data_IF_832066293285
#
_entry.id   IF_832066293285
#
_cell.length_a   1.000
_cell.length_b   1.000
_cell.length_c   1.000
_cell.angle_alpha   90.00
_cell.angle_beta   90.00
_cell.angle_gamma   90.00
#
_symmetry.space_group_name_H-M   'P 1'
#
loop_
_entity.id
_entity.type
_entity.pdbx_description
1 polymer ?
#
# COMPACT_ATOMS: atom_id res chain seq x y z
N UNK A 1 -11.22 -13.36 10.00
CA UNK A 1 -10.00 -13.88 9.82
C UNK A 1 -9.31 -13.63 8.23
N UNK A 2 -10.28 -14.47 7.26
CA UNK A 2 -9.51 -13.91 5.68
C UNK A 2 -9.71 -12.31 5.44
N UNK A 3 -10.44 -11.39 5.86
CA UNK A 3 -10.32 -10.44 5.47
C UNK A 3 -9.03 -8.94 6.30
N UNK A 4 -8.84 -9.56 6.93
CA UNK A 4 -7.88 -9.23 8.22
C UNK A 4 -6.64 -9.53 7.58
N UNK A 5 -6.42 -10.47 7.12
CA UNK A 5 -5.14 -10.74 6.39
C UNK A 5 -4.84 -10.15 5.25
N UNK A 6 -6.21 -10.28 4.28
CA UNK A 6 -6.63 -9.17 3.34
C UNK A 6 -5.86 -8.20 3.09
N UNK A 7 -6.72 -7.31 4.47
CA UNK A 7 -6.09 -5.58 4.87
C UNK A 7 -4.66 -5.61 5.09
N UNK A 8 -3.98 -6.40 5.62
CA UNK A 8 -2.62 -6.70 6.01
C UNK A 8 -1.41 -6.86 4.69
N UNK A 9 -2.05 -7.77 3.47
CA UNK A 9 -1.45 -7.98 1.99
C UNK A 9 -1.19 -6.63 1.51
N UNK A 10 -2.44 -5.98 1.21
CA UNK A 10 -2.46 -4.41 0.95
C UNK A 10 -1.68 -3.76 1.27
N UNK A 11 -1.71 -3.63 2.69
CA UNK A 11 -0.78 -2.93 2.93
C UNK A 11 0.82 -3.07 3.30
N UNK A 12 1.24 -4.58 3.06
CA UNK A 12 2.62 -5.01 2.62
C UNK A 12 2.88 -4.26 1.53
N UNK A 13 1.77 -4.80 0.31
CA UNK A 13 2.01 -4.38 -1.03
C UNK A 13 2.60 -2.85 -1.39
N UNK A 14 1.41 -2.13 -1.00
CA UNK A 14 1.70 -0.65 -0.54
C UNK A 14 2.75 -0.05 -0.12
N UNK A 15 3.58 -0.99 1.07
CA UNK A 15 4.85 -0.27 1.29
C UNK A 15 6.00 -1.24 0.45
N UNK A 16 5.66 -2.08 -0.12
CA UNK A 16 6.71 -2.93 -0.99
C UNK A 16 7.13 -1.82 -2.21
N UNK A 17 5.63 -1.48 -3.03
CA UNK A 17 6.06 -0.56 -3.88
C UNK A 17 6.92 0.89 -3.78
N UNK A 18 6.77 1.86 -2.70
CA UNK A 18 6.46 2.51 -2.17
C UNK A 18 8.50 2.34 -1.95
N UNK A 19 8.82 1.39 -0.64
CA UNK A 19 10.36 0.90 -0.82
C UNK A 19 10.95 1.15 -2.19
N UNK A 20 10.14 0.10 -3.07
CA UNK A 20 10.90 -0.41 -4.67
C UNK A 20 11.19 1.19 -5.24
N UNK A 21 10.38 2.43 -5.24
CA UNK A 21 10.57 3.26 -5.53
C UNK A 21 11.53 4.56 -5.29
N UNK A 22 11.26 4.48 -3.89
CA UNK A 22 13.03 4.81 -3.34
C UNK A 22 14.16 4.41 -3.26
N UNK A 23 14.04 2.77 -3.68
CA UNK A 23 15.50 2.40 -4.17
C UNK A 23 16.11 2.59 -5.18
N UNK A 24 15.01 3.14 -6.20
CA UNK A 24 15.23 3.06 -7.58
C UNK A 24 15.29 2.37 -7.96
N UNK A 25 14.60 1.09 -8.29
CA UNK A 25 14.54 -0.52 -8.14
C UNK A 25 13.17 -0.94 -9.28
N UNK A 26 12.44 0.48 -9.14
CA UNK A 26 10.98 0.36 -10.68
C UNK A 26 11.96 1.66 -11.19
N UNK A 27 11.80 0.92 -12.38
CA UNK A 27 12.22 1.90 -13.62
C UNK A 27 10.91 3.17 -13.87
N UNK A 28 11.76 4.16 -13.28
CA UNK A 28 11.31 5.32 -13.38
C UNK A 28 11.60 6.32 -13.74
N UNK A 29 11.92 6.59 -15.17
CA UNK A 29 12.49 7.52 -16.52
C UNK A 29 12.52 8.82 -15.97
N UNK A 30 11.64 9.28 -15.36
CA UNK A 30 11.25 10.62 -15.14
C UNK A 30 10.98 11.09 -13.32
N UNK A 31 10.98 11.98 -13.32
CA UNK A 31 10.50 12.26 -11.39
C UNK A 31 9.35 12.27 -11.35
N UNK A 32 8.70 12.64 -12.10
CA UNK A 32 6.82 12.44 -12.56
C UNK A 32 6.42 11.05 -12.33
N UNK A 33 7.30 10.31 -12.80
CA UNK A 33 6.93 8.95 -12.23
C UNK A 33 7.33 8.19 -11.23
N UNK A 34 8.16 8.44 -10.53
CA UNK A 34 8.65 8.11 -8.99
C UNK A 34 7.80 9.00 -8.37
N UNK A 35 7.11 9.70 -8.40
CA UNK A 35 6.16 10.77 -8.01
C UNK A 35 4.73 9.19 -7.92
N UNK A 36 4.30 9.52 -9.09
CA UNK A 36 2.69 8.66 -9.48
C UNK A 36 3.60 7.15 -8.52
N UNK A 37 4.10 6.48 -8.72
CA UNK A 37 4.27 4.87 -7.64
C UNK A 37 4.65 5.40 -6.71
N UNK A 38 5.27 6.02 -5.96
CA UNK A 38 4.75 6.42 -4.45
C UNK A 38 3.26 7.03 -4.44
N UNK A 39 2.56 7.62 -4.53
CA UNK A 39 1.18 8.32 -4.43
C UNK A 39 0.31 6.39 -4.96
N UNK A 40 1.10 5.74 -6.01
CA UNK A 40 0.31 4.31 -6.00
C UNK A 40 0.32 3.45 -4.66
N UNK A 41 1.30 3.80 -4.21
CA UNK A 41 2.04 2.64 -2.87
C UNK A 41 0.77 3.30 -1.43
N UNK A 42 0.94 4.91 -1.66
CA UNK A 42 -0.33 5.36 -0.62
C UNK A 42 -1.34 4.97 -0.61
N UNK A 43 -1.73 4.69 -1.61
CA UNK A 43 -3.20 4.62 -1.90
C UNK A 43 -3.56 3.07 -1.48
N UNK A 44 -2.89 1.99 -2.17
CA UNK A 44 -2.81 0.82 -1.33
C UNK A 44 -2.24 0.66 0.19
N UNK A 45 -1.78 1.63 0.93
CA UNK A 45 -1.43 1.90 2.73
C UNK A 45 -2.95 1.88 3.16
N UNK A 46 -3.48 2.82 2.94
CA UNK A 46 -4.78 3.56 3.20
C UNK A 46 -5.62 2.30 3.08
N UNK A 47 -6.12 1.91 1.60
CA UNK A 47 -7.14 0.88 1.91
C UNK A 47 -6.56 -0.58 2.63
N UNK A 48 -5.32 -0.56 2.56
CA UNK A 48 -5.29 -2.28 3.18
C UNK A 48 -5.78 -1.54 5.04
N UNK A 49 -5.19 -0.26 5.66
CA UNK A 49 -5.40 0.64 6.84
C UNK A 49 -7.08 0.28 6.98
N UNK A 50 -7.59 0.71 6.19
CA UNK A 50 -9.52 1.31 6.33
C UNK A 50 -9.99 -0.25 6.04
N UNK A 51 -9.64 -1.23 5.32
CA UNK A 51 -10.29 -2.91 5.79
C UNK A 51 -9.60 -3.24 6.95
N UNK A 52 -8.65 -2.82 7.09
CA UNK A 52 -8.31 -3.60 8.93
C UNK A 52 -9.22 -2.79 9.98
N UNK A 53 -9.14 -1.75 9.66
CA UNK A 53 -9.89 -0.69 10.32
C UNK A 53 -11.28 -1.00 10.68
N UNK A 54 -12.22 -1.36 9.50
CA UNK A 54 -13.71 -1.57 9.64
C UNK A 54 -13.57 -3.84 9.78
N UNK A 55 -12.92 -4.10 9.88
CA UNK A 55 -12.43 -5.87 10.36
C UNK A 55 -12.91 -5.46 11.74
N UNK A 56 -11.82 -4.67 12.74
CA UNK A 56 -11.69 -4.36 13.79
C UNK A 56 -13.46 -3.78 14.50
N UNK A 57 -13.60 -2.99 13.46
CA UNK A 57 -14.65 -2.31 14.48
C UNK A 57 -16.28 -3.28 14.35
N UNK A 58 -16.23 -4.05 13.14
CA UNK A 58 -17.18 -4.80 13.30
C UNK A 58 -16.85 -6.12 14.16
N UNK A 59 -15.69 -6.18 14.33
CA UNK A 59 -15.53 -6.89 15.89
C UNK A 59 -16.38 -6.93 17.26
N UNK A 60 -16.52 -5.52 17.46
CA UNK A 60 -16.78 -4.99 18.54
C UNK A 60 -18.31 -5.15 18.35
#
# INVERSE_FOLDING_TARGET
>A
MKNLSIGMLFSVIGIVIVCLTIMDILPSSTNTMKIVYIVIGWIFIIIGSVIRFKHLKQKQ
#
